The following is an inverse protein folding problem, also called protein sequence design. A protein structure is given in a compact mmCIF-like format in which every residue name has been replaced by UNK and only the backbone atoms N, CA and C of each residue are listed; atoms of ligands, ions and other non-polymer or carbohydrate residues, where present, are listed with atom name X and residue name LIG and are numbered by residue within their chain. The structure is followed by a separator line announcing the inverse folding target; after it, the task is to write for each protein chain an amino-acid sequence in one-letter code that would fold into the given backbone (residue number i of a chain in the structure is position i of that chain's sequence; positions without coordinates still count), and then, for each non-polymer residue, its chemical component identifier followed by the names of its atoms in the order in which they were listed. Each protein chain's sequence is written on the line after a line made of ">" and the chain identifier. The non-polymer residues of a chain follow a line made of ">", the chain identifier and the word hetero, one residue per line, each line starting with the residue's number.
data_IF_261442304829
#
_entry.id   IF_261442304829
#
_cell.length_a   1.000
_cell.length_b   1.000
_cell.length_c   1.000
_cell.angle_alpha   90.00
_cell.angle_beta   90.00
_cell.angle_gamma   90.00
#
_symmetry.space_group_name_H-M   'P 1'
#
loop_
_entity.id
_entity.type
_entity.pdbx_description
1 polymer ?
#
# COMPACT_ATOMS: atom_id res chain seq x y z
N UNK A 1 -19.32 39.29 -17.61
CA UNK A 1 -19.78 37.35 -17.83
C UNK A 1 -18.55 36.43 -17.12
N UNK A 2 -19.71 35.37 -17.04
CA UNK A 2 -18.93 34.53 -15.72
C UNK A 2 -18.01 34.19 -16.01
N UNK A 3 -17.10 33.85 -15.14
CA UNK A 3 -15.89 32.84 -14.54
C UNK A 3 -16.47 31.92 -14.38
N UNK A 4 -16.42 30.95 -14.65
CA UNK A 4 -16.74 29.15 -14.34
C UNK A 4 -15.89 28.44 -13.27
N UNK A 5 -16.03 28.97 -11.96
CA UNK A 5 -15.54 27.93 -11.07
C UNK A 5 -15.78 26.79 -11.21
N UNK A 6 -14.73 26.28 -11.24
CA UNK A 6 -14.63 25.00 -11.49
C UNK A 6 -14.30 24.15 -10.44
N UNK A 7 -15.78 23.71 -9.39
CA UNK A 7 -15.49 23.34 -8.09
C UNK A 7 -14.90 22.14 -8.52
N UNK A 8 -13.58 22.08 -7.82
CA UNK A 8 -13.25 20.49 -7.92
C UNK A 8 -13.18 19.65 -7.25
N UNK A 9 -14.78 19.20 -7.00
CA UNK A 9 -15.14 18.10 -6.11
C UNK A 9 -14.58 17.10 -6.09
N UNK A 10 -13.98 16.78 -4.82
CA UNK A 10 -12.91 15.21 -4.69
C UNK A 10 -14.28 14.61 -4.40
N UNK A 11 -14.42 13.96 -5.29
CA UNK A 11 -15.44 12.63 -5.09
C UNK A 11 -14.52 11.41 -5.35
N UNK A 12 -14.10 11.08 -4.45
CA UNK A 12 -13.90 9.91 -4.02
C UNK A 12 -15.12 9.23 -3.66
N UNK A 13 -15.74 9.01 -4.58
CA UNK A 13 -16.60 7.99 -5.14
C UNK A 13 -16.46 6.77 -4.97
N UNK A 14 -17.28 5.87 -3.65
CA UNK A 14 -16.83 4.66 -4.09
C UNK A 14 -17.94 4.40 -5.15
N UNK A 15 -17.40 3.08 -6.18
CA UNK A 15 -18.36 2.66 -6.68
C UNK A 15 -19.11 1.84 -6.31
N UNK A 16 -20.28 2.40 -5.78
CA UNK A 16 -21.03 1.04 -5.31
C UNK A 16 -22.12 0.92 -6.88
N UNK A 17 -21.22 -0.46 -7.30
CA UNK A 17 -22.25 -1.11 -8.01
C UNK A 17 -23.12 -2.07 -6.92
N UNK A 18 -24.70 -1.54 -7.49
CA UNK A 18 -25.23 -2.56 -6.42
C UNK A 18 -25.83 -3.68 -7.19
N UNK A 19 -25.66 -5.06 -6.30
CA UNK A 19 -27.12 -5.65 -6.33
C UNK A 19 -27.18 -6.83 -7.54
N UNK A 20 -26.41 -7.89 -7.69
CA UNK A 20 -27.35 -8.93 -8.33
C UNK A 20 -27.33 -10.13 -7.40
N UNK A 21 -27.73 -10.52 -5.73
CA UNK A 21 -27.81 -11.72 -5.93
C UNK A 21 -28.64 -12.75 -6.75
N UNK A 22 -28.40 -14.00 -6.99
CA UNK A 22 -29.19 -14.61 -7.59
C UNK A 22 -28.51 -16.39 -6.91
N UNK A 23 -29.89 -17.05 -6.80
CA UNK A 23 -29.73 -17.57 -5.94
C UNK A 23 -29.89 -19.35 -6.44
N UNK A 24 -29.61 -20.60 -5.90
CA UNK A 24 -29.80 -21.96 -6.51
C UNK A 24 -28.87 -22.73 -7.23
N UNK A 25 -28.05 -23.49 -6.52
CA UNK A 25 -28.41 -24.70 -5.54
C UNK A 25 -28.31 -26.02 -6.10
N UNK A 26 -28.05 -27.44 -5.11
CA UNK A 26 -27.99 -27.28 -4.34
C UNK A 26 -27.11 -28.30 -3.82
N UNK A 27 -27.49 -29.01 -2.48
CA UNK A 27 -26.15 -29.44 -1.27
C UNK A 27 -25.74 -31.16 -1.77
N UNK A 28 -24.22 -31.06 -1.55
CA UNK A 28 -24.45 -32.71 -0.95
C UNK A 28 -23.06 -32.09 0.44
N UNK A 29 -23.60 -32.91 1.60
CA UNK A 29 -22.52 -33.01 2.53
C UNK A 29 -22.58 -35.03 2.96
N UNK A 30 -21.80 -35.85 3.94
CA UNK A 30 -20.32 -35.66 3.75
C UNK A 30 -20.11 -37.00 4.21
N UNK A 31 -18.75 -37.32 4.67
CA UNK A 31 -17.90 -37.91 5.05
C UNK A 31 -16.57 -38.25 5.52
N UNK A 32 -16.94 -38.69 6.53
CA UNK A 32 -15.84 -38.92 7.73
C UNK A 32 -14.78 -40.52 7.27
N UNK A 33 -13.59 -39.93 7.50
CA UNK A 33 -12.75 -41.51 7.37
C UNK A 33 -11.63 -40.78 8.38
N UNK A 34 -11.18 -41.83 9.10
CA UNK A 34 -10.46 -41.69 10.22
C UNK A 34 -8.82 -42.47 9.43
N UNK A 35 -7.59 -42.32 10.24
CA UNK A 35 -6.79 -43.26 10.38
C UNK A 35 -5.42 -43.06 9.26
N UNK A 36 -4.13 -42.68 10.09
CA UNK A 36 -3.26 -43.49 10.46
C UNK A 36 -1.74 -42.71 10.05
N UNK A 37 -0.72 -42.22 11.21
CA UNK A 37 0.51 -42.10 10.72
C UNK A 37 1.43 -42.65 9.83
N UNK A 38 2.05 -41.94 9.73
CA UNK A 38 3.12 -42.02 9.01
C UNK A 38 4.85 -40.86 9.65
N UNK A 39 5.30 -41.13 10.29
CA UNK A 39 6.44 -41.06 10.53
C UNK A 39 7.45 -40.75 9.58
N UNK A 40 7.61 -39.16 9.43
CA UNK A 40 8.73 -38.55 8.35
C UNK A 40 9.27 -37.98 9.18
N UNK A 41 11.01 -38.45 9.70
CA UNK A 41 11.91 -37.73 9.69
C UNK A 41 12.51 -37.49 8.76
N UNK A 42 12.27 -35.77 8.78
CA UNK A 42 13.42 -34.84 7.77
C UNK A 42 13.44 -33.98 8.36
N UNK A 43 14.38 -33.72 9.13
CA UNK A 43 15.64 -32.72 9.66
C UNK A 43 15.32 -31.12 9.56
N UNK A 44 15.24 -30.97 10.87
CA UNK A 44 15.22 -30.15 11.18
C UNK A 44 16.15 -28.55 10.08
N UNK A 45 15.13 -27.85 9.67
CA UNK A 45 15.17 -26.65 8.73
C UNK A 45 15.51 -25.59 10.13
N UNK A 46 16.36 -25.21 10.56
CA UNK A 46 16.53 -24.31 11.38
C UNK A 46 15.93 -22.73 11.36
N UNK A 47 15.32 -22.13 12.00
CA UNK A 47 14.29 -20.78 12.20
C UNK A 47 14.49 -20.06 10.64
N UNK A 48 13.26 -19.90 10.14
CA UNK A 48 13.10 -18.90 10.10
C UNK A 48 14.13 -17.66 9.27
N UNK A 49 14.32 -17.86 8.03
CA UNK A 49 15.26 -17.19 7.62
C UNK A 49 14.70 -16.36 6.48
N UNK A 50 14.10 -14.82 7.52
CA UNK A 50 13.00 -13.93 6.20
C UNK A 50 14.59 -13.57 4.95
N UNK A 51 13.15 -13.54 4.04
CA UNK A 51 13.77 -13.72 2.61
C UNK A 51 14.12 -11.77 2.79
N UNK A 52 15.74 -11.39 2.33
CA UNK A 52 16.14 -10.21 2.14
C UNK A 52 14.99 -9.55 0.92
N UNK A 53 14.98 -8.10 1.08
CA UNK A 53 14.80 -7.07 0.13
C UNK A 53 15.46 -7.15 -1.71
N UNK A 54 14.58 -7.39 -2.66
CA UNK A 54 15.78 -7.44 -4.16
C UNK A 54 17.23 -6.87 -4.44
N UNK A 55 17.17 -5.70 -3.19
CA UNK A 55 18.29 -5.20 -3.40
C UNK A 55 19.54 -5.41 -1.77
N UNK A 56 18.14 -6.32 -1.47
CA UNK A 56 19.26 -7.32 -0.02
C UNK A 56 19.47 -6.25 1.13
N UNK A 57 18.32 -5.42 1.61
CA UNK A 57 18.00 -5.30 3.00
C UNK A 57 17.57 -6.02 3.36
N UNK A 58 18.00 -5.91 4.62
CA UNK A 58 17.73 -7.18 5.82
C UNK A 58 16.37 -7.34 6.26
N UNK A 59 15.61 -8.06 6.14
CA UNK A 59 14.31 -8.25 7.23
C UNK A 59 14.36 -8.63 8.72
N UNK A 60 13.65 -8.33 9.20
CA UNK A 60 13.61 -8.54 11.04
C UNK A 60 12.41 -9.50 11.08
N UNK A 61 12.72 -10.42 11.46
CA UNK A 61 11.75 -12.06 11.63
C UNK A 61 11.17 -12.25 12.86
N UNK A 62 11.27 -11.31 13.58
CA UNK A 62 10.89 -11.36 15.39
C UNK A 62 9.64 -9.89 15.41
N UNK A 63 9.49 -9.13 14.71
CA UNK A 63 8.81 -8.44 14.93
C UNK A 63 7.48 -8.03 14.07
N UNK A 64 6.45 -8.52 14.27
CA UNK A 64 4.79 -8.64 13.60
C UNK A 64 4.37 -6.89 14.13
N UNK A 65 4.80 -6.10 15.21
CA UNK A 65 3.92 -4.49 15.45
C UNK A 65 5.16 -3.88 15.51
N UNK A 66 4.58 -2.22 14.99
CA UNK A 66 4.82 -1.63 15.29
C UNK A 66 4.42 -0.02 16.08
N UNK A 67 5.21 0.00 17.01
CA UNK A 67 4.04 1.31 18.06
C UNK A 67 5.02 2.31 18.38
N UNK A 68 6.09 2.28 17.72
CA UNK A 68 6.92 3.14 17.66
C UNK A 68 7.59 3.94 16.48
N UNK A 69 7.12 5.20 16.21
CA UNK A 69 7.55 5.26 14.88
C UNK A 69 8.99 4.99 14.45
N UNK A 70 9.37 4.41 13.31
CA UNK A 70 10.65 4.12 12.64
C UNK A 70 10.85 5.38 12.11
N UNK A 71 12.66 5.56 13.11
CA UNK A 71 13.61 6.51 12.12
C UNK A 71 13.58 7.00 10.75
N UNK A 72 13.24 8.19 9.94
CA UNK A 72 13.41 8.49 8.94
C UNK A 72 14.95 9.60 8.94
N UNK A 73 15.70 8.67 8.00
CA UNK A 73 17.30 9.27 7.48
C UNK A 73 16.50 10.80 7.13
N UNK A 74 15.81 11.04 5.97
CA UNK A 74 15.20 11.81 5.27
C UNK A 74 13.25 12.08 4.63
N UNK A 75 13.31 13.02 5.09
CA UNK A 75 11.95 13.49 4.10
C UNK A 75 12.33 13.90 2.63
N UNK A 76 11.99 12.95 1.79
CA UNK A 76 12.45 13.83 0.20
C UNK A 76 10.94 14.35 -0.54
N UNK A 77 11.26 14.88 -1.65
CA UNK A 77 10.59 15.34 -2.76
C UNK A 77 11.06 15.18 -3.95
N UNK A 78 10.00 14.76 -4.70
CA UNK A 78 10.22 14.81 -6.43
C UNK A 78 10.14 16.00 -6.56
N UNK A 79 8.80 16.40 -6.38
CA UNK A 79 9.18 18.18 -6.67
C UNK A 79 8.18 18.90 -5.62
N UNK A 80 8.14 20.23 -5.08
CA UNK A 80 7.08 20.86 -4.07
C UNK A 80 5.69 20.49 -4.31
N UNK A 81 5.24 20.21 -5.13
CA UNK A 81 4.19 19.83 -5.35
C UNK A 81 3.49 18.03 -5.08
N UNK A 82 4.56 17.33 -4.65
CA UNK A 82 3.99 16.06 -4.63
C UNK A 82 4.14 15.78 -3.01
N UNK A 83 3.24 14.38 -2.41
CA UNK A 83 3.73 14.28 -0.87
C UNK A 83 5.04 14.09 -0.17
N UNK A 84 5.55 14.45 0.59
CA UNK A 84 6.78 13.75 0.87
C UNK A 84 6.70 12.23 1.22
N UNK A 85 7.97 11.83 0.85
CA UNK A 85 8.02 10.02 1.05
C UNK A 85 9.15 9.63 2.25
N UNK A 86 9.35 9.19 3.02
CA UNK A 86 10.47 9.13 3.90
C UNK A 86 10.97 7.99 2.92
N UNK A 87 12.59 8.44 3.67
CA UNK A 87 14.05 7.64 3.32
C UNK A 87 14.69 7.16 4.41
N UNK A 88 15.08 6.01 4.50
CA UNK A 88 15.99 5.56 5.59
C UNK A 88 17.18 4.55 5.35
N UNK A 89 18.51 4.39 5.03
CA UNK A 89 19.04 3.21 4.33
C UNK A 89 18.50 1.76 5.28
N UNK A 90 17.87 2.06 6.41
CA UNK A 90 17.60 0.41 6.61
C UNK A 90 16.61 0.14 6.21
N UNK A 91 15.58 0.94 6.08
CA UNK A 91 14.46 0.58 5.42
C UNK A 91 13.39 0.55 3.87
N UNK A 92 14.77 1.41 3.25
CA UNK A 92 14.13 2.16 2.12
C UNK A 92 13.32 3.06 1.66
N UNK A 93 13.12 3.70 0.64
CA UNK A 93 13.64 2.87 -1.05
C UNK A 93 15.04 2.64 -0.65
N UNK A 94 15.38 1.24 -0.58
CA UNK A 94 17.08 1.16 -1.65
C UNK A 94 16.73 1.59 -2.69
N UNK A 95 16.64 1.44 -3.63
CA UNK A 95 16.25 1.48 -5.30
C UNK A 95 15.18 3.11 -5.47
N UNK A 96 16.21 4.04 -5.99
CA UNK A 96 15.15 5.59 -6.47
C UNK A 96 15.65 5.42 -8.13
N UNK A 97 14.88 5.00 -8.71
CA UNK A 97 15.30 5.24 -10.24
C UNK A 97 15.03 6.75 -10.98
N UNK A 98 15.47 7.11 -11.42
CA UNK A 98 15.85 8.64 -12.40
C UNK A 98 14.28 9.13 -12.86
N UNK A 99 13.58 8.66 -13.25
CA UNK A 99 12.00 9.13 -13.38
C UNK A 99 11.32 8.88 -11.88
N UNK A 100 11.84 8.45 -10.99
CA UNK A 100 11.40 8.40 -9.55
C UNK A 100 10.42 7.50 -9.06
N UNK A 101 10.49 6.04 -10.08
CA UNK A 101 10.17 4.80 -8.82
C UNK A 101 10.91 4.82 -8.11
N UNK A 102 10.05 4.25 -7.15
CA UNK A 102 10.74 3.46 -5.91
C UNK A 102 10.36 2.38 -5.34
N UNK A 103 11.44 1.12 -5.02
CA UNK A 103 11.22 0.01 -4.21
C UNK A 103 12.62 -0.25 -3.70
N UNK A 104 12.39 -1.42 -3.42
CA UNK A 104 13.48 -2.42 -2.31
C UNK A 104 13.50 -1.74 -0.84
N UNK A 105 12.11 -2.15 -0.75
CA UNK A 105 11.66 -1.75 1.32
C UNK A 105 12.37 -2.94 1.62
N UNK A 106 12.77 -2.97 3.26
CA UNK A 106 13.20 -4.37 4.42
C UNK A 106 11.62 -5.06 4.21
N UNK A 107 11.98 -6.54 4.43
CA UNK A 107 10.95 -7.25 4.83
C UNK A 107 10.80 -7.50 6.71
N UNK A 108 10.24 -6.23 6.76
CA UNK A 108 9.60 -5.82 8.31
C UNK A 108 8.74 -5.18 7.81
N UNK A 109 7.78 -5.01 9.16
CA UNK A 109 6.52 -3.76 9.44
C UNK A 109 7.36 -2.44 9.26
N UNK A 110 8.86 -2.01 9.43
CA UNK A 110 9.10 -0.75 8.65
C UNK A 110 8.93 -0.80 7.74
N UNK A 111 9.66 -1.57 6.61
CA UNK A 111 9.72 -1.80 5.36
C UNK A 111 8.19 -1.62 4.76
N UNK A 112 7.47 -2.29 5.25
CA UNK A 112 5.93 -2.20 4.78
C UNK A 112 5.40 -0.93 4.86
N UNK A 113 5.35 -0.24 6.32
CA UNK A 113 5.11 1.81 6.59
C UNK A 113 5.82 2.21 5.30
N UNK A 114 6.91 2.37 4.86
CA UNK A 114 8.16 2.61 4.01
C UNK A 114 7.29 2.73 2.89
N UNK A 115 6.90 1.43 2.16
CA UNK A 115 6.76 0.47 1.00
C UNK A 115 5.42 1.65 1.02
N UNK A 116 4.13 1.73 1.49
CA UNK A 116 3.05 2.01 1.57
C UNK A 116 3.05 3.94 1.57
N UNK A 117 3.91 4.36 2.42
CA UNK A 117 4.49 5.82 2.03
C UNK A 117 5.05 6.56 0.62
N UNK A 118 5.72 6.07 0.57
CA UNK A 118 6.52 5.67 -1.26
C UNK A 118 5.46 5.33 -2.10
N UNK A 119 4.52 4.34 -1.80
CA UNK A 119 3.28 4.34 -2.98
C UNK A 119 2.48 5.21 -2.54
N UNK A 120 1.90 5.76 -1.63
CA UNK A 120 1.20 6.84 -1.70
C UNK A 120 1.61 8.70 -2.28
N UNK A 121 3.22 8.38 -2.37
CA UNK A 121 3.67 9.72 -2.85
C UNK A 121 3.40 9.48 -4.23
N UNK A 122 4.22 8.38 -5.36
CA UNK A 122 4.30 8.12 -6.08
C UNK A 122 3.01 7.86 -7.04
N UNK A 123 2.07 7.72 -5.75
CA UNK A 123 0.48 7.89 -6.91
C UNK A 123 0.34 8.82 -7.17
N UNK A 124 0.91 10.11 -6.02
CA UNK A 124 0.31 11.21 -6.46
C UNK A 124 1.23 11.84 -7.89
N UNK A 125 1.95 11.59 -8.38
CA UNK A 125 2.77 11.90 -9.63
C UNK A 125 2.10 11.61 -10.72
N UNK A 126 1.41 12.61 -11.50
CA UNK A 126 0.64 11.78 -12.63
C UNK A 126 1.66 11.76 -14.21
N UNK A 127 2.99 12.31 -14.24
CA UNK A 127 4.03 11.83 -15.08
C UNK A 127 4.34 10.65 -14.96
N UNK A 128 4.47 10.30 -13.31
CA UNK A 128 5.00 8.94 -13.15
C UNK A 128 4.44 8.04 -13.55
N UNK A 129 2.77 8.31 -13.30
CA UNK A 129 1.40 7.07 -13.13
C UNK A 129 1.00 7.45 -14.56
N UNK A 130 1.62 8.23 -15.67
CA UNK A 130 0.96 8.19 -17.11
C UNK A 130 1.26 6.76 -17.59
N UNK A 131 3.04 6.04 -17.32
CA UNK A 131 3.35 5.03 -17.87
C UNK A 131 2.62 3.62 -16.93
N UNK A 132 1.59 3.22 -18.26
CA UNK A 132 0.84 1.71 -17.44
C UNK A 132 1.95 1.21 -16.47
N UNK A 133 3.22 0.61 -17.09
CA UNK A 133 4.22 -0.19 -16.47
C UNK A 133 4.42 0.10 -15.54
N UNK A 134 4.78 1.46 -15.01
CA UNK A 134 5.21 2.16 -13.34
C UNK A 134 3.97 1.38 -12.54
N UNK A 135 2.47 1.96 -12.96
CA UNK A 135 1.56 1.43 -12.47
C UNK A 135 1.66 0.03 -11.66
N UNK A 136 1.69 -0.69 -13.55
CA UNK A 136 1.48 -1.94 -12.72
C UNK A 136 2.90 -2.34 -11.80
N UNK A 137 3.74 -1.97 -11.65
CA UNK A 137 4.89 -2.14 -10.97
C UNK A 137 4.82 -1.91 -9.99
N UNK A 138 3.76 -1.55 -9.25
CA UNK A 138 3.18 -1.55 -7.90
C UNK A 138 2.56 -2.68 -7.55
N UNK A 139 2.39 -3.49 -7.65
CA UNK A 139 1.12 -5.11 -7.41
C UNK A 139 1.97 -5.88 -7.56
N UNK A 140 1.57 -6.83 -6.48
CA UNK A 140 2.47 -7.72 -6.19
C UNK A 140 1.52 -9.02 -7.30
N UNK A 141 2.68 -10.35 -7.58
CA UNK A 141 1.71 -11.12 -8.40
C UNK A 141 0.67 -12.05 -7.62
N UNK A 142 -0.37 -12.48 -7.77
CA UNK A 142 -1.81 -13.07 -7.17
C UNK A 142 -2.93 -13.46 -7.93
N UNK A 143 -3.89 -14.12 -8.07
CA UNK A 143 -4.81 -14.67 -8.90
C UNK A 143 -5.16 -13.44 -10.02
N UNK A 144 -5.14 -12.49 -9.52
CA UNK A 144 -5.97 -11.26 -9.81
C UNK A 144 -4.80 -10.27 -11.09
N UNK A 145 -3.71 -10.66 -10.36
CA UNK A 145 -2.93 -9.88 -11.23
C UNK A 145 -2.50 -9.49 -12.89
N UNK A 146 -2.79 -10.36 -13.74
CA UNK A 146 -2.96 -10.14 -14.91
C UNK A 146 -4.53 -9.52 -15.26
N UNK A 147 -5.43 -9.41 -14.65
CA UNK A 147 -6.43 -8.95 -14.59
C UNK A 147 -6.28 -7.34 -14.37
N UNK A 148 -5.82 -6.86 -13.21
CA UNK A 148 -5.62 -5.54 -13.11
C UNK A 148 -4.50 -5.31 -13.93
N UNK A 149 -2.91 -5.58 -14.49
CA UNK A 149 -2.69 -5.36 -15.00
C UNK A 149 -3.25 -4.88 -16.77
N UNK A 150 -4.04 -5.81 -17.81
CA UNK A 150 -4.48 -5.71 -18.75
C UNK A 150 -5.47 -4.33 -18.57
N UNK A 151 -6.25 -4.47 -17.35
CA UNK A 151 -7.55 -2.86 -16.88
C UNK A 151 -6.17 -1.63 -17.39
N UNK A 152 -5.35 -1.84 -16.48
CA UNK A 152 -4.22 -0.31 -16.51
C UNK A 152 -3.56 -0.17 -17.71
N UNK A 153 -3.22 -1.19 -18.49
CA UNK A 153 -3.30 -1.16 -19.69
C UNK A 153 -4.33 -0.62 -20.89
N UNK A 154 -5.23 -1.09 -20.78
CA UNK A 154 -6.43 -0.26 -21.53
C UNK A 154 -6.87 0.84 -20.66
N UNK A 155 -6.99 1.08 -19.76
CA UNK A 155 -7.27 2.80 -19.37
C UNK A 155 -6.03 3.78 -19.71
N UNK A 156 -4.82 3.12 -20.04
CA UNK A 156 -3.64 4.14 -19.99
C UNK A 156 -2.71 4.91 -19.19
N UNK A 157 -3.40 4.33 -17.86
CA UNK A 157 -3.22 4.78 -16.49
C UNK A 157 -4.14 4.60 -15.32
N UNK A 158 -3.00 4.29 -13.99
CA UNK A 158 -3.72 3.86 -12.77
C UNK A 158 -4.71 4.83 -12.17
N UNK A 159 -6.15 4.65 -11.79
CA UNK A 159 -6.63 5.53 -11.46
C UNK A 159 -7.10 5.47 -9.76
N UNK A 160 -5.47 6.23 -9.77
CA UNK A 160 -5.29 6.78 -8.04
C UNK A 160 -6.00 8.14 -8.03
N UNK A 161 -7.20 8.09 -7.15
CA UNK A 161 -7.86 9.61 -6.98
C UNK A 161 -7.13 10.77 -7.75
N UNK A 162 -7.20 11.84 -8.15
CA UNK A 162 -6.49 12.81 -8.92
C UNK A 162 -6.26 13.71 -7.53
N UNK A 163 -5.06 13.36 -6.76
CA UNK A 163 -4.57 14.63 -5.90
C UNK A 163 -3.71 15.30 -6.87
N UNK A 164 -4.17 15.95 -7.78
CA UNK A 164 -3.55 17.13 -8.69
C UNK A 164 -3.44 18.37 -8.00
N UNK A 165 -4.27 18.42 -6.99
CA UNK A 165 -3.93 19.51 -5.83
C UNK A 165 -3.83 19.18 -5.15
N UNK A 166 -3.90 18.36 -3.97
CA UNK A 166 -3.89 18.07 -2.65
C UNK A 166 -2.29 18.05 -2.06
N UNK A 167 -1.99 19.28 -1.21
CA UNK A 167 -0.73 19.03 -0.35
C UNK A 167 -1.32 18.16 0.79
N UNK A 168 -0.64 16.91 0.48
CA UNK A 168 -0.77 16.21 1.65
C UNK A 168 0.61 16.08 2.75
N UNK A 169 0.70 15.53 4.11
CA UNK A 169 2.01 15.19 4.61
C UNK A 169 1.40 14.61 5.81
N UNK A 170 2.07 13.07 6.11
CA UNK A 170 2.05 11.93 6.89
C UNK A 170 1.70 13.14 8.39
N UNK A 171 0.41 12.38 8.70
CA UNK A 171 0.05 12.49 10.37
C UNK A 171 0.26 11.61 11.49
N UNK A 172 0.48 10.72 11.21
CA UNK A 172 0.46 9.11 11.69
C UNK A 172 0.48 7.69 11.06
N UNK A 173 0.22 6.60 11.64
CA UNK A 173 0.31 5.22 11.05
C UNK A 173 -0.38 4.86 11.99
N UNK A 174 -1.08 3.54 11.94
CA UNK A 174 -1.29 1.75 12.00
C UNK A 174 -0.76 1.04 11.32
N UNK A 175 -0.34 -0.46 11.91
CA UNK A 175 0.28 -1.11 11.72
C UNK A 175 -1.22 -1.82 11.95
N UNK A 176 -2.05 -2.32 10.70
CA UNK A 176 -3.57 -3.13 11.45
C UNK A 176 -3.15 -4.73 11.27
N UNK A 177 -2.23 -4.91 10.38
CA UNK A 177 -2.28 -6.52 10.55
C UNK A 177 -0.74 -6.84 10.01
N UNK A 178 0.37 -7.62 10.27
CA UNK A 178 1.40 -7.93 9.57
C UNK A 178 1.65 -9.37 9.70
N UNK A 179 2.14 -10.02 8.26
CA UNK A 179 2.43 -11.40 8.40
C UNK A 179 4.45 -11.13 7.71
N UNK A 180 4.93 -12.42 7.15
CA UNK A 180 6.15 -12.60 6.38
C UNK A 180 5.68 -12.35 4.90
N UNK A 181 4.29 -12.52 4.58
CA UNK A 181 3.88 -12.40 3.41
C UNK A 181 3.12 -11.19 3.24
N UNK A 182 2.75 -10.57 3.69
CA UNK A 182 1.05 -9.71 4.43
C UNK A 182 1.35 -8.79 4.88
N UNK A 183 0.87 -7.59 4.41
CA UNK A 183 0.85 -6.25 5.47
C UNK A 183 -0.42 -5.04 5.42
N UNK A 184 -1.41 -4.59 6.24
CA UNK A 184 -2.21 -3.72 6.09
C UNK A 184 -1.91 -2.79 7.13
N UNK A 185 -1.38 -1.53 6.21
CA UNK A 185 -1.07 -0.30 6.39
C UNK A 185 -2.26 0.74 7.01
N UNK A 186 -2.31 1.55 8.05
CA UNK A 186 -2.96 2.68 7.90
C UNK A 186 -2.41 4.02 8.01
N UNK A 187 -2.24 4.54 6.74
CA UNK A 187 -1.81 6.39 6.66
C UNK A 187 -2.75 7.43 6.84
N UNK A 188 -2.35 8.12 8.19
CA UNK A 188 -2.71 9.51 8.28
C UNK A 188 -2.27 10.35 7.70
N UNK A 189 -2.96 11.34 7.06
CA UNK A 189 -2.62 12.43 6.12
C UNK A 189 -3.11 13.65 6.51
N UNK A 190 -2.34 14.91 6.92
CA UNK A 190 -3.31 16.24 6.79
C UNK A 190 -2.90 16.56 5.43
N UNK A 191 -4.28 17.09 4.77
CA UNK A 191 -4.26 17.79 3.84
C UNK A 191 -4.86 18.98 3.87
N UNK A 192 -5.22 19.77 2.27
CA UNK A 192 -6.29 20.68 2.06
C UNK A 192 -7.19 20.31 0.92
N UNK A 193 -8.88 20.49 1.08
CA UNK A 193 -9.89 20.35 0.20
C UNK A 193 -10.44 21.44 0.36
N UNK A 194 -10.92 21.67 -0.75
CA UNK A 194 -11.89 23.25 -1.13
C UNK A 194 -11.07 24.46 0.29
N UNK A 195 -9.93 24.33 0.39
CA UNK A 195 -9.39 25.40 1.25
C UNK A 195 -9.60 25.14 2.97
N UNK A 196 -9.95 24.19 3.33
CA UNK A 196 -10.77 23.44 4.44
C UNK A 196 -9.27 22.24 4.58
N UNK A 197 -8.75 22.26 6.24
CA UNK A 197 -7.97 21.38 6.36
C UNK A 197 -8.52 19.96 6.53
N UNK A 198 -8.39 18.97 5.78
CA UNK A 198 -8.70 17.41 5.90
C UNK A 198 -7.60 16.76 6.64
N UNK A 199 -8.58 15.64 7.74
CA UNK A 199 -7.55 14.92 8.10
C UNK A 199 -8.37 13.18 7.38
N UNK A 200 -7.22 12.86 6.32
CA UNK A 200 -7.54 11.63 5.58
C UNK A 200 -6.90 10.57 6.06
N UNK A 201 -7.78 9.07 6.43
CA UNK A 201 -6.85 7.80 6.63
C UNK A 201 -6.89 7.29 5.19
N UNK A 202 -5.84 6.80 4.69
CA UNK A 202 -5.62 5.88 3.84
C UNK A 202 -5.30 4.20 4.14
N UNK A 203 -5.90 3.41 4.20
CA UNK A 203 -5.40 1.78 3.98
C UNK A 203 -4.84 0.73 2.94
N UNK A 204 -3.98 1.08 2.97
CA UNK A 204 -3.16 -0.18 1.99
C UNK A 204 -2.90 -1.43 2.29
N UNK A 205 -3.30 -2.14 1.31
CA UNK A 205 -2.59 -3.86 1.46
C UNK A 205 -1.73 -4.04 0.73
N UNK A 206 -1.21 -4.77 1.31
CA UNK A 206 0.43 -4.80 0.75
C UNK A 206 0.86 -6.36 0.49
N UNK A 207 1.61 -7.44 -0.21
CA UNK A 207 1.68 -8.55 -0.14
C UNK A 207 3.57 -8.54 -0.32
N UNK A 208 4.01 -8.95 0.23
CA UNK A 208 5.81 -9.46 -0.31
C UNK A 208 5.86 -10.44 -1.84
N UNK A 209 6.13 -9.51 -2.54
CA UNK A 209 6.15 -9.95 -3.99
C UNK A 209 7.55 -10.05 -4.87
N UNK A 210 7.93 -10.91 -5.06
CA UNK A 210 9.76 -10.29 -6.35
C UNK A 210 10.53 -9.59 -5.28
N UNK A 211 10.71 -10.05 -3.55
CA UNK A 211 11.45 -9.11 -2.92
C UNK A 211 11.44 -7.84 -2.32
N UNK A 212 9.98 -7.30 -2.48
CA UNK A 212 9.27 -6.05 -2.22
C UNK A 212 8.09 -6.08 -1.90
N UNK A 213 7.80 -5.31 -1.23
CA UNK A 213 6.36 -4.56 -0.63
C UNK A 213 5.35 -4.49 -2.02
N UNK A 214 4.13 -4.71 -2.53
CA UNK A 214 3.64 -4.42 -3.12
C UNK A 214 2.09 -4.27 -2.91
N UNK A 215 1.56 -3.59 -3.76
CA UNK A 215 -0.23 -3.70 -3.70
C UNK A 215 -0.76 -5.14 -3.76
N UNK A 216 -1.12 -5.32 -3.04
CA UNK A 216 -2.17 -6.59 -3.40
C UNK A 216 -3.19 -6.60 -4.42
N UNK A 217 -3.81 -7.86 -4.67
CA UNK A 217 -4.31 -7.42 -6.07
C UNK A 217 -5.96 -8.41 -5.83
N UNK A 218 -5.98 -8.36 -4.20
CA UNK A 218 -6.84 -10.05 -4.44
C UNK A 218 -8.51 -9.39 -4.41
N UNK A 219 -9.31 -7.94 -4.10
CA UNK A 219 -10.10 -7.42 -4.15
C UNK A 219 -10.38 -6.07 -4.78
N UNK A 220 -11.63 -5.80 -5.52
CA UNK A 220 -11.18 -4.25 -6.29
C UNK A 220 -10.53 -3.33 -6.54
N UNK A 221 -10.27 -3.05 -5.02
CA UNK A 221 -9.43 -1.70 -5.10
C UNK A 221 -8.95 -2.04 -3.97
N UNK A 222 -7.18 -2.35 -4.00
CA UNK A 222 -6.14 -2.71 -2.34
C UNK A 222 -6.00 -1.11 -1.59
N UNK A 223 -6.77 0.00 -1.80
CA UNK A 223 -6.25 1.27 -1.08
C UNK A 223 -7.87 1.46 -1.10
N UNK A 224 -7.66 2.06 0.61
CA UNK A 224 -9.44 2.23 1.15
C UNK A 224 -8.57 3.55 1.58
N UNK A 225 -9.65 4.90 1.53
CA UNK A 225 -9.63 6.20 1.84
C UNK A 225 -10.70 6.59 2.86
N UNK A 226 -10.49 7.42 4.14
CA UNK A 226 -11.89 7.78 4.67
C UNK A 226 -11.23 9.47 4.94
N UNK A 227 -12.39 10.36 5.14
CA UNK A 227 -11.97 11.29 6.22
C UNK A 227 -12.62 11.01 7.19
N UNK A 228 -11.16 10.68 8.36
CA UNK A 228 -11.69 10.80 10.06
C UNK A 228 -11.76 12.08 10.62
N UNK A 229 -12.21 12.10 11.62
CA UNK A 229 -12.06 13.15 12.53
C UNK A 229 -10.92 13.82 13.20
N UNK A 230 -10.07 12.79 13.92
CA UNK A 230 -9.24 12.84 14.45
C UNK A 230 -7.81 11.83 14.24
N UNK A 231 -6.94 11.51 14.33
CA UNK A 231 -5.93 10.82 14.65
C UNK A 231 -6.05 9.73 15.20
N UNK A 232 -6.60 10.13 16.58
CA UNK A 232 -6.91 9.48 17.96
C UNK A 232 -6.75 7.49 17.83
N UNK A 233 -5.01 7.22 18.16
CA UNK A 233 -4.55 5.87 17.94
C UNK A 233 -3.59 5.59 16.81
N UNK A 234 -3.38 6.47 16.25
CA UNK A 234 -2.32 6.70 15.51
C UNK A 234 -1.11 7.03 15.98
N UNK A 235 0.37 6.42 15.82
CA UNK A 235 1.35 6.46 16.60
C UNK A 235 1.61 7.71 15.27
N UNK A 236 2.14 8.46 15.63
CA UNK A 236 2.40 9.79 15.41
C UNK A 236 3.77 9.79 14.61
N UNK A 237 3.73 10.08 13.07
CA UNK A 237 4.97 9.91 11.91
C UNK A 237 4.69 10.84 11.14
N UNK A 238 5.79 12.30 11.42
CA UNK A 238 5.42 13.52 10.63
C UNK A 238 6.95 14.29 10.19
N UNK A 239 7.02 14.67 9.13
CA UNK A 239 7.65 15.56 8.52
C UNK A 239 8.40 16.26 9.41
N UNK A 240 9.67 15.88 9.83
CA UNK A 240 10.41 16.78 10.38
C UNK A 240 10.92 17.86 9.86
N UNK A 241 11.05 19.01 10.29
CA UNK A 241 11.13 20.52 9.49
C UNK A 241 12.76 20.59 10.08
#
# INVERSE_FOLDING_TARGET
>A
MRRRTITALLLLAPLALTSGCGWGGPAAAPSTGSSTSASHSSTSTDATSVQPSVCGLPGSGDSTTLTTAPHVDEWRYENQTLWPYPYAKSYGPGVVKDDGMRSCFSHDPQGALFAAANIAAMTTDQNLMSDPEHAISLFGKGSQYDRTAAKIRQLGSFPVGSASDSRGTSAGFRILDFTDSEATVDLGFVGTSAGQSVDLSIVYHLVWSDGDWKLRCEKDIPITSAVIPSFTGYTEWKVSG
#
